data_IF_267315419502
#
_entry.id   IF_267315419502
#
_cell.length_a   1.000
_cell.length_b   1.000
_cell.length_c   1.000
_cell.angle_alpha   90.00
_cell.angle_beta   90.00
_cell.angle_gamma   90.00
#
_symmetry.space_group_name_H-M   'P 1'
#
loop_
_entity.id
_entity.type
_entity.pdbx_description
1 polymer ?
#
# COMPACT_ATOMS: atom_id res chain seq x y z
N UNK A 1 9.26 21.97 13.25
CA UNK A 1 8.26 21.25 12.98
C UNK A 1 8.39 19.73 12.30
N UNK A 2 8.01 18.95 12.63
CA UNK A 2 7.76 17.64 11.82
C UNK A 2 6.44 17.44 10.96
N UNK A 3 7.00 17.29 9.99
CA UNK A 3 5.83 16.72 8.63
C UNK A 3 4.92 15.82 9.62
N UNK A 4 4.05 15.68 9.42
CA UNK A 4 3.00 14.45 9.38
C UNK A 4 3.00 13.56 8.22
N UNK A 5 2.48 12.24 8.96
CA UNK A 5 2.63 11.09 8.06
C UNK A 5 1.36 11.34 7.08
N UNK A 6 1.71 11.38 5.40
CA UNK A 6 0.53 11.41 4.46
C UNK A 6 1.05 10.45 3.50
N UNK A 7 -0.58 9.99 2.67
CA UNK A 7 0.02 9.70 1.43
C UNK A 7 0.39 10.85 0.47
N UNK A 8 1.26 10.54 -0.31
CA UNK A 8 2.12 11.31 -0.95
C UNK A 8 1.61 10.84 -2.52
N UNK A 9 1.63 9.80 -2.99
CA UNK A 9 0.97 8.78 -3.94
C UNK A 9 0.36 7.94 -3.87
N UNK A 10 -1.20 8.33 -4.12
CA UNK A 10 -2.54 7.86 -3.61
C UNK A 10 -2.45 6.56 -4.91
N UNK A 11 -2.52 5.62 -4.31
CA UNK A 11 -3.02 4.22 -5.41
C UNK A 11 -4.29 4.62 -6.24
N UNK A 12 -4.39 4.15 -7.45
CA UNK A 12 -5.00 4.76 -8.98
C UNK A 12 -5.90 3.63 -9.17
N UNK A 13 -7.11 3.77 -9.36
CA UNK A 13 -8.10 3.10 -9.94
C UNK A 13 -7.84 1.77 -11.31
N UNK A 14 -7.86 1.07 -11.39
CA UNK A 14 -7.41 0.36 -12.83
C UNK A 14 -8.90 -0.78 -12.93
N UNK A 15 -9.12 -0.20 -14.32
CA UNK A 15 -9.91 -1.43 -15.27
C UNK A 15 -8.84 -2.38 -16.22
N UNK A 16 -9.11 -3.77 -15.27
CA UNK A 16 -8.36 -5.18 -15.79
C UNK A 16 -9.82 -6.06 -16.72
N UNK A 17 -9.16 -6.49 -17.66
CA UNK A 17 -9.53 -7.88 -18.32
C UNK A 17 -9.37 -9.16 -17.14
N UNK A 18 -10.38 -9.72 -17.22
CA UNK A 18 -10.54 -11.14 -16.32
C UNK A 18 -9.25 -12.03 -17.08
N UNK A 19 -8.33 -12.00 -15.80
CA UNK A 19 -6.98 -13.08 -15.77
C UNK A 19 -5.53 -12.11 -15.89
N UNK A 20 -5.58 -10.40 -16.07
CA UNK A 20 -4.48 -9.91 -15.95
C UNK A 20 -4.50 -9.81 -14.43
N UNK A 21 -2.98 -9.60 -14.33
CA UNK A 21 -2.63 -9.65 -12.94
C UNK A 21 -2.40 -7.76 -13.39
N UNK A 22 -2.68 -7.18 -11.71
CA UNK A 22 -2.71 -5.91 -11.61
C UNK A 22 -1.84 -5.16 -10.43
N UNK A 23 -0.56 -4.27 -10.86
CA UNK A 23 -0.08 -3.97 -9.19
C UNK A 23 -0.44 -2.40 -8.88
N UNK A 24 -1.09 -2.25 -7.88
CA UNK A 24 -1.20 -1.06 -7.37
C UNK A 24 -0.08 -0.75 -6.38
N UNK A 25 0.39 1.07 -6.12
CA UNK A 25 1.17 1.30 -6.04
C UNK A 25 0.62 2.60 -5.03
N UNK A 26 1.48 2.49 -3.59
CA UNK A 26 1.35 3.78 -2.56
C UNK A 26 2.39 4.09 -2.32
N UNK A 27 2.97 5.75 -2.54
CA UNK A 27 3.62 6.18 -1.63
C UNK A 27 3.36 6.89 -0.98
N UNK A 28 4.22 6.95 0.80
CA UNK A 28 3.84 7.58 1.34
C UNK A 28 5.35 8.54 2.09
N UNK A 29 5.22 9.51 2.83
CA UNK A 29 5.62 10.24 3.63
C UNK A 29 5.70 9.91 5.39
N UNK A 30 6.77 9.39 6.06
CA UNK A 30 6.38 9.17 7.57
C UNK A 30 6.40 10.24 8.20
N UNK A 31 5.96 10.08 9.45
CA UNK A 31 6.47 11.55 10.35
C UNK A 31 7.97 10.69 10.94
N UNK A 32 9.21 11.50 11.61
CA UNK A 32 10.45 11.07 12.02
C UNK A 32 10.44 10.29 13.03
N UNK A 33 8.89 10.67 14.16
CA UNK A 33 8.97 10.05 15.26
C UNK A 33 8.15 8.74 15.37
N UNK A 34 7.22 8.31 13.81
CA UNK A 34 6.58 7.19 13.83
C UNK A 34 7.66 6.20 13.72
N UNK A 35 7.17 5.04 14.61
CA UNK A 35 7.60 3.55 14.39
C UNK A 35 6.57 2.73 15.32
N UNK A 36 6.52 1.52 14.88
CA UNK A 36 7.29 1.09 12.96
C UNK A 36 6.49 2.02 12.10
N UNK A 37 7.31 2.14 10.90
CA UNK A 37 6.81 2.61 9.46
C UNK A 37 6.34 1.65 8.99
N UNK A 38 5.11 1.66 7.81
CA UNK A 38 4.85 0.73 6.74
C UNK A 38 3.48 1.40 6.36
N UNK A 39 3.03 0.87 5.50
CA UNK A 39 1.73 0.69 4.46
C UNK A 39 1.04 -0.58 4.80
N UNK A 40 -0.18 -0.69 4.75
CA UNK A 40 -1.03 -1.79 4.86
C UNK A 40 -2.05 -1.71 3.63
N UNK A 41 -2.19 -3.02 3.05
CA UNK A 41 -3.30 -2.98 2.32
C UNK A 41 -5.00 -3.35 2.62
N UNK A 42 -5.75 -2.48 2.30
CA UNK A 42 -7.27 -3.13 2.64
C UNK A 42 -7.87 -3.92 1.53
N UNK A 43 -8.32 -4.70 1.96
CA UNK A 43 -9.71 -4.63 0.67
C UNK A 43 -11.05 -4.91 1.47
N UNK A 44 -11.94 -4.32 1.21
CA UNK A 44 -13.23 -4.70 1.62
C UNK A 44 -13.46 -4.31 3.24
N UNK A 45 -12.50 -3.39 3.59
CA UNK A 45 -12.13 -3.29 4.98
C UNK A 45 -11.34 -4.47 5.94
N UNK A 46 -10.83 -5.50 5.48
CA UNK A 46 -10.15 -6.29 5.67
C UNK A 46 -8.91 -6.25 5.60
N UNK A 47 -7.89 -6.08 6.31
CA UNK A 47 -6.48 -6.19 5.99
C UNK A 47 -5.76 -7.78 4.89
N UNK A 48 -5.27 -6.93 4.16
CA UNK A 48 -4.41 -7.66 3.09
C UNK A 48 -3.32 -8.30 3.74
N UNK A 49 -3.40 -9.53 3.76
CA UNK A 49 -2.00 -10.45 4.73
C UNK A 49 -1.01 -10.30 3.74
N UNK A 50 0.46 -9.77 3.85
CA UNK A 50 1.30 -10.03 2.82
C UNK A 50 1.45 -11.56 2.19
N UNK A 51 1.06 -12.28 1.34
CA UNK A 51 1.29 -13.54 1.24
C UNK A 51 2.99 -13.45 0.88
N UNK A 52 3.67 -14.45 1.23
CA UNK A 52 5.04 -14.70 1.10
C UNK A 52 5.04 -15.40 0.02
N UNK A 53 5.64 -14.63 -0.45
CA UNK A 53 6.08 -15.09 -2.60
C UNK A 53 6.21 -16.22 -2.45
N UNK A 54 5.36 -17.15 -2.96
CA UNK A 54 5.66 -18.65 -3.01
C UNK A 54 6.21 -19.56 -4.18
N UNK A 55 6.48 -17.92 -5.40
CA UNK A 55 7.65 -18.46 -6.28
C UNK A 55 9.27 -18.48 -5.79
N UNK A 56 9.17 -19.39 -5.48
CA UNK A 56 10.81 -20.38 -5.68
C UNK A 56 10.76 -21.30 -6.46
#
# INVERSE_FOLDING_TARGET
VSAATRIEVPPQSVTAKKGQTVTFRCGAAFDAGLSPRGLEWYRDGQRLQDTADSDK
#
